data_IF_420264930386
#
_entry.id   IF_420264930386
#
_cell.length_a   1.000
_cell.length_b   1.000
_cell.length_c   1.000
_cell.angle_alpha   90.00
_cell.angle_beta   90.00
_cell.angle_gamma   90.00
#
_symmetry.space_group_name_H-M   'P 1'
#
loop_
_entity.id
_entity.type
_entity.pdbx_description
1 polymer ?
#
# COMPACT_ATOMS: atom_id res chain seq x y z
N UNK A 1 17.66 -13.72 -9.05
CA UNK A 1 17.19 -14.05 -9.99
C UNK A 1 16.26 -13.30 -9.51
N UNK A 2 15.29 -12.37 -10.44
CA UNK A 2 13.73 -12.31 -10.13
C UNK A 2 12.99 -13.61 -8.78
N UNK A 3 12.00 -12.82 -8.14
CA UNK A 3 11.38 -14.09 -7.34
C UNK A 3 9.73 -13.13 -7.54
N UNK A 4 8.86 -13.94 -8.08
CA UNK A 4 7.62 -13.42 -8.02
C UNK A 4 6.90 -14.71 -7.33
N UNK A 5 5.83 -13.77 -6.34
CA UNK A 5 4.94 -14.69 -5.16
C UNK A 5 3.64 -14.13 -5.39
N UNK A 6 2.88 -15.67 -6.19
CA UNK A 6 1.51 -15.35 -6.95
C UNK A 6 0.53 -15.21 -5.20
N UNK A 7 0.71 -16.32 -4.96
CA UNK A 7 -0.34 -16.51 -3.60
C UNK A 7 0.06 -16.22 -2.36
N UNK A 8 -1.14 -14.88 -1.70
CA UNK A 8 -0.32 -14.06 -1.32
C UNK A 8 -2.06 -14.08 -0.18
N UNK A 9 -1.47 -14.14 1.01
CA UNK A 9 -3.15 -13.56 2.15
C UNK A 9 -3.45 -12.25 2.13
N UNK A 10 -4.43 -12.18 1.24
CA UNK A 10 -5.38 -10.83 1.52
C UNK A 10 -6.02 -10.46 2.80
N UNK A 11 -5.87 -8.68 2.88
CA UNK A 11 -6.68 -8.76 4.36
C UNK A 11 -8.00 -8.75 3.96
N UNK A 12 -8.83 -8.75 4.67
CA UNK A 12 -10.45 -8.70 4.66
C UNK A 12 -11.09 -7.77 3.78
N UNK A 13 -11.80 -7.96 2.58
CA UNK A 13 -12.42 -6.67 2.11
C UNK A 13 -13.01 -5.61 2.69
N UNK A 14 -14.07 -5.68 3.37
CA UNK A 14 -14.32 -5.21 4.12
C UNK A 14 -13.91 -4.35 5.11
N UNK A 15 -12.70 -4.81 5.76
CA UNK A 15 -12.29 -4.30 6.72
C UNK A 15 -11.27 -3.41 6.12
N UNK A 16 -10.51 -3.84 4.67
CA UNK A 16 -9.69 -2.97 4.23
C UNK A 16 -10.61 -1.93 3.79
N UNK A 17 -11.56 -1.79 3.29
CA UNK A 17 -12.75 -1.26 2.98
C UNK A 17 -13.14 0.34 3.84
N UNK A 18 -13.29 -0.44 5.39
CA UNK A 18 -13.55 0.23 6.46
C UNK A 18 -12.36 1.53 6.58
N UNK A 19 -10.85 0.76 6.93
CA UNK A 19 -9.91 1.73 7.09
C UNK A 19 -9.62 3.25 6.08
N UNK A 20 -10.49 3.40 4.64
CA UNK A 20 -10.12 4.40 4.19
C UNK A 20 -11.37 5.58 4.84
N UNK A 21 -12.51 4.97 5.29
CA UNK A 21 -13.34 5.86 6.01
C UNK A 21 -12.88 6.56 7.12
N UNK A 22 -12.04 5.78 8.52
CA UNK A 22 -11.36 6.38 9.14
C UNK A 22 -10.25 7.43 8.86
N UNK A 23 -9.15 6.87 7.86
CA UNK A 23 -8.44 8.12 7.08
C UNK A 23 -7.17 7.48 8.18
N UNK A 24 -5.63 8.13 7.48
CA UNK A 24 -4.64 7.74 7.97
C UNK A 24 -4.15 8.20 9.24
N UNK A 25 -4.38 9.45 9.75
CA UNK A 25 -4.01 9.70 11.36
C UNK A 25 -4.68 8.93 12.32
N UNK A 26 -5.95 9.09 11.74
CA UNK A 26 -6.90 8.29 12.91
C UNK A 26 -6.40 6.11 13.31
N UNK A 27 -6.30 6.03 12.16
CA UNK A 27 -5.75 4.19 11.93
C UNK A 27 -3.99 4.54 12.51
N UNK A 28 -3.66 5.53 12.67
CA UNK A 28 -1.81 5.47 12.88
C UNK A 28 -2.36 5.77 14.61
N UNK A 29 -3.02 6.91 14.99
CA UNK A 29 -3.47 6.68 16.41
C UNK A 29 -3.83 5.48 17.09
N UNK A 30 -4.72 5.31 16.81
CA UNK A 30 -5.60 3.21 16.80
C UNK A 30 -4.10 2.44 16.99
N UNK A 31 -3.26 2.17 16.09
CA UNK A 31 -2.35 1.15 16.16
C UNK A 31 -1.31 1.77 16.78
N UNK A 32 -1.39 2.80 17.78
CA UNK A 32 -0.64 3.03 18.99
C UNK A 32 0.77 3.90 18.36
N UNK A 33 0.90 4.37 17.34
CA UNK A 33 1.50 5.57 16.89
C UNK A 33 2.52 5.06 16.11
N UNK A 34 2.19 3.94 14.79
CA UNK A 34 3.29 2.71 14.36
C UNK A 34 2.95 2.78 12.99
N UNK A 35 3.90 2.55 11.98
CA UNK A 35 3.28 1.88 10.63
C UNK A 35 3.27 3.37 9.47
N UNK A 36 3.06 4.28 9.94
CA UNK A 36 3.17 5.70 9.09
C UNK A 36 4.60 5.72 8.32
N UNK A 37 4.19 5.95 6.89
CA UNK A 37 5.53 6.01 6.05
C UNK A 37 6.37 7.90 6.00
N UNK A 38 7.12 7.69 5.36
CA UNK A 38 7.91 8.98 5.82
C UNK A 38 7.31 9.80 5.05
N UNK A 39 7.45 11.33 5.46
CA UNK A 39 6.32 12.43 5.36
C UNK A 39 6.97 13.00 3.76
N UNK A 40 7.75 11.92 3.11
CA UNK A 40 8.32 12.53 1.62
C UNK A 40 7.24 12.13 0.59
N UNK A 41 6.65 11.04 0.73
CA UNK A 41 5.31 10.27 -0.02
C UNK A 41 4.42 11.39 -0.07
N UNK A 42 4.14 12.06 -0.73
CA UNK A 42 2.91 12.98 -0.99
C UNK A 42 1.94 12.66 -1.98
N UNK A 43 0.86 12.81 -1.99
CA UNK A 43 -0.40 12.59 -2.91
C UNK A 43 -0.25 13.16 -3.73
N UNK A 44 -0.42 13.35 -5.21
CA UNK A 44 -0.28 13.96 -6.32
C UNK A 44 -1.76 14.30 -6.33
N UNK A 45 -3.13 13.58 -5.91
CA UNK A 45 -4.06 13.96 -5.75
C UNK A 45 -4.50 14.44 -5.31
N UNK A 46 -5.33 15.59 -4.74
CA UNK A 46 -6.36 15.86 -3.65
C UNK A 46 -7.52 15.66 -3.36
N UNK A 47 -7.52 15.04 -2.08
CA UNK A 47 -8.89 14.40 -1.24
C UNK A 47 -9.28 13.08 -1.88
N UNK A 48 -7.99 12.20 -2.20
CA UNK A 48 -8.15 10.89 -2.20
C UNK A 48 -7.70 10.66 -1.31
N UNK A 49 -8.73 9.42 -0.62
CA UNK A 49 -8.40 8.24 0.48
C UNK A 49 -8.60 7.28 0.05
N UNK A 50 -8.12 6.01 0.18
CA UNK A 50 -7.84 5.26 -0.10
C UNK A 50 -7.12 3.91 0.98
N UNK A 51 -7.12 2.72 1.13
CA UNK A 51 -7.25 1.25 1.90
C UNK A 51 -7.34 0.12 0.98
N UNK A 52 -6.13 -0.77 1.14
CA UNK A 52 -6.56 -2.21 0.28
C UNK A 52 -5.27 -2.64 0.69
N UNK A 53 -5.21 -4.32 0.29
CA UNK A 53 -3.95 -5.06 0.41
C UNK A 53 -3.16 -4.79 -0.52
N UNK A 54 -1.81 -4.75 -0.12
CA UNK A 54 -0.59 -3.71 -0.68
C UNK A 54 0.23 -5.41 -1.68
N UNK A 55 0.20 -5.35 -2.69
CA UNK A 55 1.28 -6.17 -3.41
C UNK A 55 2.52 -5.56 -3.54
N UNK A 56 3.85 -6.11 -3.07
CA UNK A 56 4.62 -5.26 -3.02
C UNK A 56 5.80 -5.85 -4.42
N UNK A 57 6.57 -4.85 -4.46
CA UNK A 57 7.45 -5.29 -5.42
C UNK A 57 8.94 -4.17 -5.03
N UNK A 58 9.88 -4.99 -5.65
CA UNK A 58 11.52 -4.65 -5.62
C UNK A 58 12.10 -3.83 -6.75
N UNK A 59 12.56 -2.97 -7.28
CA UNK A 59 12.65 -2.43 -8.52
C UNK A 59 14.50 -1.95 -8.69
N UNK A 60 15.53 -2.17 -9.38
CA UNK A 60 16.44 -1.51 -9.50
C UNK A 60 16.16 -0.50 -9.96
N UNK A 61 17.38 0.61 -9.61
CA UNK A 61 17.98 1.55 -10.44
C UNK A 61 17.21 1.94 -11.72
N UNK A 62 16.60 3.01 -12.11
CA UNK A 62 16.10 3.19 -13.66
C UNK A 62 15.19 2.22 -14.34
N UNK A 63 14.21 1.03 -13.91
CA UNK A 63 13.90 -0.27 -14.39
C UNK A 63 12.78 0.04 -13.99
N UNK A 64 11.83 0.00 -14.24
CA UNK A 64 9.86 0.03 -13.78
C UNK A 64 9.50 -1.39 -14.78
N UNK A 65 10.69 -2.65 -14.75
CA UNK A 65 9.62 -4.00 -15.55
C UNK A 65 9.00 -4.74 -14.29
N UNK A 66 9.35 -4.84 -13.43
CA UNK A 66 8.62 -5.12 -12.29
C UNK A 66 7.30 -4.54 -11.93
N UNK A 67 7.43 -3.66 -12.06
CA UNK A 67 5.73 -3.06 -11.70
C UNK A 67 4.87 -3.74 -13.09
N UNK A 68 4.98 -4.25 -14.19
CA UNK A 68 4.30 -4.76 -15.09
C UNK A 68 3.26 -5.77 -14.50
N UNK A 69 5.09 -6.87 -14.18
CA UNK A 69 4.21 -7.86 -13.37
C UNK A 69 3.81 -8.13 -12.19
N UNK A 70 4.12 -7.43 -11.62
CA UNK A 70 2.57 -7.13 -10.56
C UNK A 70 1.38 -6.33 -10.34
N UNK A 71 1.30 -6.08 -12.09
CA UNK A 71 -0.23 -5.62 -12.07
C UNK A 71 -0.50 -6.74 -12.79
N UNK A 72 -0.55 -7.49 -14.03
CA UNK A 72 -0.79 -9.06 -13.54
C UNK A 72 -1.49 -9.46 -12.50
#
# INVERSE_FOLDING_TARGET
>A
MPVVVTDIKRADPDTAAALAEFGVATVHEAQGRTGLMHQRLRPIYKGAAISGTAVTCTLPPGDNWMIHVAAE
#
